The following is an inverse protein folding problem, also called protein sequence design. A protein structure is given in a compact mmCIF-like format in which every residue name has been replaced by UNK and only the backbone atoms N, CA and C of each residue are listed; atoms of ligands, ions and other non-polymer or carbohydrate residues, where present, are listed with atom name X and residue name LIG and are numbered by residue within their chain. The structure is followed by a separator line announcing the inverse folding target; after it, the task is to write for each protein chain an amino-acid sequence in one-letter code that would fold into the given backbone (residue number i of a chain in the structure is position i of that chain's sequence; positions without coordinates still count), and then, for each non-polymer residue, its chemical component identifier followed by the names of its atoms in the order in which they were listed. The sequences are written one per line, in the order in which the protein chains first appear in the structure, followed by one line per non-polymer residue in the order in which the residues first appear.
data_IF_735546704187
#
_entry.id   IF_735546704187
#
_cell.length_a   1.000
_cell.length_b   1.000
_cell.length_c   1.000
_cell.angle_alpha   90.00
_cell.angle_beta   90.00
_cell.angle_gamma   90.00
#
_symmetry.space_group_name_H-M   'P 1'
#
loop_
_entity.id
_entity.type
_entity.pdbx_description
1 polymer ?
#
# COMPACT_ATOMS: atom_id res chain seq x y z
N UNK A 1 10.32 8.31 11.92
CA UNK A 1 10.84 7.20 10.49
C UNK A 1 11.68 6.42 10.30
N UNK A 2 12.87 7.38 10.39
CA UNK A 2 14.46 6.63 10.41
C UNK A 2 15.12 5.27 11.34
N UNK A 3 14.23 5.34 12.50
CA UNK A 3 14.80 4.20 12.97
C UNK A 3 13.85 3.61 13.12
N UNK A 4 12.55 3.00 12.28
CA UNK A 4 11.34 2.28 12.33
C UNK A 4 11.67 1.35 11.26
N UNK A 5 11.03 0.03 11.19
CA UNK A 5 10.47 -0.22 10.02
C UNK A 5 9.80 -0.08 9.61
N UNK A 6 9.64 0.48 8.09
CA UNK A 6 8.85 0.80 6.84
C UNK A 6 8.39 0.42 5.85
N UNK A 7 7.11 -0.11 5.36
CA UNK A 7 6.27 -0.66 4.28
C UNK A 7 6.08 0.18 3.42
N UNK A 8 7.44 0.76 2.07
CA UNK A 8 6.75 1.52 1.56
C UNK A 8 5.83 0.90 0.30
N UNK A 9 4.67 1.76 0.03
CA UNK A 9 3.55 1.57 -0.83
C UNK A 9 4.08 1.79 -2.11
N UNK A 10 4.07 0.73 -3.23
CA UNK A 10 3.49 0.84 -4.74
C UNK A 10 5.11 2.19 -5.56
N UNK A 11 4.73 3.01 -5.95
CA UNK A 11 5.92 4.53 -6.54
C UNK A 11 6.20 4.78 -5.48
N UNK A 12 6.15 4.76 -4.22
CA UNK A 12 6.51 5.56 -3.20
C UNK A 12 8.42 6.12 -3.18
N UNK A 13 9.22 4.92 -3.92
CA UNK A 13 10.67 5.23 -4.30
C UNK A 13 10.35 7.01 -4.88
N UNK A 14 9.46 7.68 -5.59
CA UNK A 14 9.49 8.34 -6.53
C UNK A 14 10.00 9.86 -5.21
N UNK A 15 9.54 9.55 -3.79
CA UNK A 15 10.00 10.60 -2.81
C UNK A 15 11.50 10.54 -2.49
N UNK A 16 11.65 9.22 -2.76
CA UNK A 16 13.22 9.16 -1.19
C UNK A 16 13.83 9.67 -2.18
N UNK A 17 14.72 10.42 -2.56
CA UNK A 17 15.43 11.69 -2.55
C UNK A 17 14.70 13.01 -1.68
N UNK A 18 13.91 13.09 -1.89
CA UNK A 18 12.91 14.35 -0.73
C UNK A 18 13.26 14.13 0.23
N UNK A 19 12.77 12.37 0.95
CA UNK A 19 13.15 12.28 2.25
C UNK A 19 14.11 12.27 2.60
N UNK A 20 15.18 11.74 2.12
CA UNK A 20 16.24 11.53 1.91
C UNK A 20 16.69 10.49 2.83
N UNK A 21 15.80 9.02 2.68
CA UNK A 21 16.05 7.73 3.16
C UNK A 21 15.10 6.98 2.53
N UNK A 22 15.23 5.67 2.62
CA UNK A 22 14.83 4.71 1.80
C UNK A 22 13.64 3.97 2.50
N UNK A 23 12.82 3.09 2.36
CA UNK A 23 11.46 2.33 2.91
C UNK A 23 12.25 0.83 3.39
N UNK A 24 12.07 0.51 4.44
CA UNK A 24 12.38 -1.09 5.07
C UNK A 24 12.34 -2.29 4.07
N UNK A 25 10.79 -2.14 3.40
CA UNK A 25 10.04 -2.89 2.38
C UNK A 25 9.61 -2.41 1.33
N UNK A 26 9.09 -2.74 0.10
CA UNK A 26 8.07 -2.06 -0.89
C UNK A 26 7.38 -3.24 -1.08
N UNK A 27 6.41 -2.38 -1.05
CA UNK A 27 4.70 -3.22 -1.35
C UNK A 27 4.60 -3.31 -2.86
N UNK A 28 4.52 -3.94 -3.86
CA UNK A 28 3.04 -3.24 -4.82
C UNK A 28 2.53 -4.58 -5.17
N UNK A 29 1.08 -4.94 -5.31
CA UNK A 29 0.47 -6.03 -5.64
C UNK A 29 -0.73 -5.08 -6.98
N UNK A 30 -0.86 -4.10 -7.13
CA UNK A 30 -1.79 -3.69 -8.40
C UNK A 30 -0.62 -4.01 -9.55
N UNK A 31 -1.45 -5.41 -10.40
CA UNK A 31 -1.10 -5.61 -11.58
C UNK A 31 -0.83 -4.50 -12.80
N UNK A 32 -1.46 -3.76 -12.79
CA UNK A 32 -1.12 -2.36 -14.05
C UNK A 32 0.15 -1.39 -13.51
N UNK A 33 0.26 -1.33 -12.13
CA UNK A 33 1.87 -0.58 -11.25
C UNK A 33 2.86 -1.24 -12.06
N UNK A 34 2.62 -2.76 -11.36
CA UNK A 34 4.00 -3.91 -11.48
C UNK A 34 4.01 -3.46 -13.52
N UNK A 35 3.00 -3.99 -13.87
CA UNK A 35 3.27 -3.69 -15.65
C UNK A 35 3.76 -2.44 -15.89
N UNK A 36 3.47 -1.43 -15.55
CA UNK A 36 4.23 -0.20 -16.46
C UNK A 36 5.49 -0.13 -14.94
N UNK A 37 5.38 -0.05 -14.43
CA UNK A 37 7.14 0.46 -13.09
C UNK A 37 7.45 -0.85 -12.56
N UNK A 38 7.65 -1.98 -13.12
CA UNK A 38 7.75 -3.16 -12.58
C UNK A 38 9.71 -3.14 -12.57
N UNK A 39 10.09 -2.33 -13.84
CA UNK A 39 11.84 -2.19 -13.87
C UNK A 39 12.20 -1.51 -12.94
N UNK A 40 11.21 -0.04 -12.43
CA UNK A 40 11.75 1.12 -11.32
C UNK A 40 11.62 0.07 -9.81
N UNK A 41 10.35 -0.81 -10.10
CA UNK A 41 10.68 -1.34 -8.56
C UNK A 41 11.47 -2.26 -8.70
N UNK A 42 12.13 -2.98 -9.22
CA UNK A 42 13.04 -3.89 -8.98
C UNK A 42 14.45 -3.77 -9.02
N UNK A 43 14.50 -2.25 -9.72
CA UNK A 43 15.39 -1.62 -9.27
C UNK A 43 15.87 -1.08 -7.74
N UNK A 44 15.19 -0.66 -6.97
CA UNK A 44 15.06 -0.46 -5.40
C UNK A 44 15.62 -1.46 -4.88
N UNK A 45 17.03 -1.26 -4.26
CA UNK A 45 17.32 -2.74 -3.87
C UNK A 45 17.68 -3.10 -2.13
N UNK A 46 15.75 -2.93 -2.21
CA UNK A 46 15.04 -3.54 -0.62
C UNK A 46 14.30 -4.63 -1.50
N UNK A 47 13.78 -4.97 0.13
CA UNK A 47 12.70 -6.72 0.01
C UNK A 47 11.66 -6.12 -0.58
N UNK A 48 11.00 -6.74 -1.07
CA UNK A 48 9.74 -5.91 -2.21
C UNK A 48 8.96 -7.33 -2.24
N UNK A 49 7.21 -6.88 -1.82
CA UNK A 49 6.87 -7.94 -1.47
C UNK A 49 6.03 -7.96 -2.91
N UNK A 50 5.30 -9.19 -3.71
CA UNK A 50 4.84 -8.59 -5.20
C UNK A 50 3.84 -9.43 -5.38
N UNK A 51 2.69 -9.34 -6.24
CA UNK A 51 1.32 -10.38 -6.33
C UNK A 51 2.03 -10.87 -7.42
N UNK A 52 1.66 -12.49 -7.07
CA UNK A 52 1.70 -13.55 -7.87
C UNK A 52 1.67 -13.41 -9.81
N UNK A 53 0.35 -13.07 -9.50
CA UNK A 53 -0.22 -12.69 -10.83
C UNK A 53 0.86 -11.32 -11.64
N UNK A 54 0.63 -11.22 -11.26
CA UNK A 54 2.23 -9.79 -11.96
C UNK A 54 4.07 -10.45 -12.11
N UNK A 55 3.75 -11.54 -11.79
CA UNK A 55 5.37 -12.10 -11.91
C UNK A 55 6.05 -11.69 -13.12
N UNK A 56 5.09 -12.18 -14.10
CA UNK A 56 5.83 -11.81 -15.61
C UNK A 56 6.37 -10.71 -16.32
N UNK A 57 5.62 -8.98 -15.59
CA UNK A 57 5.85 -7.95 -15.39
C UNK A 57 6.56 -7.33 -15.05
N UNK A 58 7.81 -8.15 -13.76
CA UNK A 58 8.96 -7.38 -13.53
C UNK A 58 10.03 -8.43 -13.24
N UNK A 59 11.23 -8.12 -13.21
CA UNK A 59 12.58 -9.22 -13.33
C UNK A 59 12.47 -9.07 -11.23
N UNK A 60 12.50 -10.79 -11.30
CA UNK A 60 13.10 -10.76 -10.13
C UNK A 60 14.09 -11.72 -9.26
N UNK A 61 14.43 -10.91 -7.85
CA UNK A 61 15.76 -11.43 -7.69
C UNK A 61 15.64 -12.48 -5.88
N UNK A 62 16.75 -12.06 -5.30
CA UNK A 62 16.33 -12.90 -3.92
C UNK A 62 15.95 -11.88 -3.14
N UNK A 63 15.80 -10.43 -3.41
CA UNK A 63 14.72 -9.48 -2.48
C UNK A 63 13.06 -9.62 -3.31
N UNK A 64 12.54 -10.45 -3.81
CA UNK A 64 11.28 -10.52 -4.40
C UNK A 64 10.67 -11.80 -3.59
N UNK A 65 9.71 -11.05 -3.06
CA UNK A 65 8.96 -12.23 -2.17
C UNK A 65 7.57 -12.07 -2.90
N UNK A 66 7.06 -13.25 -3.36
CA UNK A 66 5.97 -13.50 -4.29
C UNK A 66 4.89 -14.16 -3.30
N UNK A 67 3.38 -13.05 -3.43
CA UNK A 67 2.21 -12.92 -2.51
C UNK A 67 1.40 -13.68 -3.48
N UNK A 68 0.23 -14.49 -2.99
CA UNK A 68 -0.34 -15.44 -3.44
C UNK A 68 -1.80 -14.41 -3.11
N UNK A 69 -2.51 -13.93 -4.20
CA UNK A 69 -3.78 -13.33 -3.97
C UNK A 69 -4.92 -14.43 -3.36
N UNK A 70 -6.27 -14.12 -3.03
CA UNK A 70 -6.88 -14.66 -1.82
C UNK A 70 -8.08 -14.07 -2.89
N UNK A 71 -9.46 -14.86 -3.17
CA UNK A 71 -10.60 -14.45 -3.98
C UNK A 71 -11.50 -13.86 -2.83
N UNK A 72 -11.36 -14.42 -1.68
CA UNK A 72 -12.99 -13.91 -0.82
C UNK A 72 -11.75 -12.92 0.36
N UNK A 73 -13.26 -11.87 1.01
CA UNK A 73 -12.54 -11.29 1.91
C UNK A 73 -12.10 -11.66 3.26
N UNK A 74 -11.00 -11.51 3.53
CA UNK A 74 -10.35 -12.39 4.65
C UNK A 74 -9.26 -11.03 5.15
N UNK A 75 -8.69 -11.33 6.64
CA UNK A 75 -7.28 -10.49 7.24
C UNK A 75 -7.10 -12.17 7.15
N UNK A 76 -5.81 -12.40 6.03
CA UNK A 76 -4.38 -13.07 6.19
C UNK A 76 -3.79 -12.71 7.81
N UNK A 77 -3.71 -14.02 8.38
CA UNK A 77 -2.87 -13.68 9.83
C UNK A 77 -1.63 -14.44 9.25
N UNK A 78 -1.48 -15.52 8.07
CA UNK A 78 -0.12 -16.06 7.56
C UNK A 78 -0.46 -16.01 6.03
N UNK A 79 0.64 -14.33 5.32
CA UNK A 79 0.38 -14.48 4.15
C UNK A 79 0.74 -15.28 3.19
N UNK A 80 1.83 -16.77 3.74
CA UNK A 80 2.06 -17.87 3.08
C UNK A 80 1.38 -18.61 2.83
N UNK A 81 0.22 -18.74 3.28
CA UNK A 81 -1.42 -19.46 3.13
C UNK A 81 -2.15 -18.43 2.01
N UNK A 82 -1.62 -16.92 1.35
CA UNK A 82 -2.13 -16.27 0.94
C UNK A 82 -2.83 -14.70 1.51
N UNK A 83 -2.93 -13.60 0.61
CA UNK A 83 -3.58 -12.78 1.09
C UNK A 83 -4.97 -12.01 0.44
N UNK A 84 -5.78 -11.47 0.92
CA UNK A 84 -6.75 -10.55 0.39
C UNK A 84 -6.07 -9.63 -0.16
N UNK A 85 -6.45 -8.62 -1.18
CA UNK A 85 -5.65 -7.50 -1.14
C UNK A 85 -6.39 -6.29 -1.03
N UNK A 86 -7.89 -6.89 -0.64
CA UNK A 86 -8.38 -5.63 0.07
C UNK A 86 -8.92 -4.35 -0.83
N UNK A 87 -9.00 -3.94 -2.02
CA UNK A 87 -8.42 -2.91 -3.26
C UNK A 87 -7.68 -2.21 -2.83
N UNK A 88 -6.72 -2.28 -1.60
CA UNK A 88 -5.91 -0.93 -1.39
C UNK A 88 -4.36 -1.83 -0.71
N UNK A 89 -3.06 -1.57 -1.37
CA UNK A 89 -1.96 -2.03 -0.90
C UNK A 89 -1.32 -1.38 0.47
N UNK A 90 -2.39 -0.55 1.12
CA UNK A 90 -2.09 -0.46 2.65
C UNK A 90 -2.71 -1.37 2.93
N UNK A 91 -3.69 -2.11 2.89
CA UNK A 91 -3.98 -3.58 3.34
C UNK A 91 -3.50 -4.80 3.48
N UNK A 92 -3.16 -4.34 2.23
CA UNK A 92 -1.43 -5.77 2.23
C UNK A 92 -0.65 -5.53 3.05
N UNK A 93 0.02 -4.36 3.30
CA UNK A 93 1.07 -3.89 4.25
C UNK A 93 0.46 -4.10 5.62
N UNK A 94 -0.65 -4.07 5.96
CA UNK A 94 -1.29 -4.17 7.41
C UNK A 94 -1.12 -5.84 7.77
N UNK A 95 -1.61 -6.24 6.47
CA UNK A 95 -1.50 -7.96 7.18
C UNK A 95 0.25 -8.61 7.20
N UNK A 96 0.84 -7.97 6.21
CA UNK A 96 2.23 -8.57 6.29
C UNK A 96 2.87 -7.98 7.71
N UNK A 97 2.57 -6.52 7.86
CA UNK A 97 2.75 -5.86 9.64
C UNK A 97 2.48 -7.11 10.66
N UNK A 98 1.08 -7.79 10.20
CA UNK A 98 0.88 -8.20 11.44
C UNK A 98 1.61 -9.64 11.62
N UNK A 99 1.48 -10.16 10.62
CA UNK A 99 2.39 -11.95 10.01
C UNK A 99 3.74 -11.44 11.02
N UNK A 100 4.21 -10.67 10.70
CA UNK A 100 6.28 -10.32 10.74
C UNK A 100 5.89 -9.42 12.63
N UNK A 101 4.95 -9.27 12.95
CA UNK A 101 4.69 -9.21 14.53
C UNK A 101 5.18 -7.70 14.92
N UNK A 102 4.67 -6.83 14.22
CA UNK A 102 4.98 -5.42 14.15
C UNK A 102 3.44 -4.84 15.25
N UNK A 103 3.83 -3.82 16.13
CA UNK A 103 2.63 -3.72 16.98
C UNK A 103 3.15 -2.14 17.66
N UNK A 104 2.36 -1.24 17.99
CA UNK A 104 1.72 -1.18 17.26
C UNK A 104 1.92 -0.84 15.62
N UNK A 105 1.30 -0.56 15.07
CA UNK A 105 1.62 -0.34 13.24
C UNK A 105 0.49 1.27 13.39
N UNK A 106 1.52 2.15 12.23
CA UNK A 106 1.39 3.33 12.47
C UNK A 106 1.26 3.70 10.61
N UNK A 107 0.07 4.91 10.31
CA UNK A 107 -0.39 4.51 8.98
C UNK A 107 -0.15 6.12 9.19
N UNK A 108 0.83 6.36 7.21
CA UNK A 108 1.31 7.85 7.59
C UNK A 108 0.70 7.77 6.05
N UNK A 109 0.25 9.13 5.61
CA UNK A 109 -0.22 9.78 4.19
C UNK A 109 -1.42 8.82 3.26
N UNK A 110 -2.26 8.57 4.14
CA UNK A 110 -3.68 7.60 4.03
C UNK A 110 -4.58 8.72 3.91
N UNK A 111 -4.13 9.80 2.68
CA UNK A 111 -5.34 11.04 2.59
C UNK A 111 -7.12 10.24 2.79
N UNK A 112 -7.21 9.19 2.22
CA UNK A 112 -8.58 8.74 1.63
C UNK A 112 -9.58 9.66 1.08
N UNK A 113 -9.01 10.33 0.08
CA UNK A 113 -9.87 11.57 -0.03
C UNK A 113 -9.37 11.81 -1.55
N UNK A 114 -10.39 11.11 -2.77
CA UNK A 114 -10.02 11.32 -4.56
C UNK A 114 -10.86 12.11 -4.83
N UNK A 115 -10.29 12.91 -5.94
CA UNK A 115 -11.08 13.86 -6.69
C UNK A 115 -11.84 13.55 -7.69
N UNK A 116 -11.13 11.88 -8.69
CA UNK A 116 -11.54 11.19 -9.20
C UNK A 116 -12.56 10.96 -9.03
N UNK A 117 -14.11 10.64 -9.79
CA UNK A 117 -15.03 9.81 -9.41
C UNK A 117 -14.72 9.27 -10.78
N UNK A 118 -15.85 7.81 -10.32
CA UNK A 118 -15.91 6.81 -11.61
C UNK A 118 -16.31 5.80 -10.94
N UNK A 119 -16.53 4.46 -11.87
CA UNK A 119 -16.78 2.63 -11.61
C UNK A 119 -15.59 2.18 -11.08
N UNK A 120 -15.71 1.75 -9.57
CA UNK A 120 -14.50 1.01 -9.25
C UNK A 120 -13.92 -0.08 -10.17
N UNK A 121 -12.98 0.03 -9.59
CA UNK A 121 -11.52 -0.57 -10.57
C UNK A 121 -11.60 -0.27 -11.94
N UNK A 122 -12.70 0.23 -12.74
CA UNK A 122 -12.23 1.40 -14.16
C UNK A 122 -10.81 1.50 -14.61
N UNK A 123 -10.04 1.20 -15.41
CA UNK A 123 -9.30 1.58 -15.87
C UNK A 123 -8.82 2.72 -16.52
N UNK A 124 -8.58 3.29 -16.14
CA UNK A 124 -8.27 4.49 -16.68
C UNK A 124 -6.76 5.36 -17.40
N UNK A 125 -7.20 6.13 -18.69
CA UNK A 125 -5.75 6.69 -18.98
C UNK A 125 -5.85 8.01 -18.28
N UNK A 126 -4.58 8.47 -17.61
CA UNK A 126 -4.10 9.89 -17.16
C UNK A 126 -3.72 10.83 -18.43
N UNK A 127 -4.07 11.97 -17.73
CA UNK A 127 -4.29 12.99 -19.18
C UNK A 127 -3.27 14.34 -19.03
N UNK A 128 -2.75 13.69 -17.92
CA UNK A 128 -1.61 14.93 -17.20
C UNK A 128 -1.00 14.76 -15.57
N UNK A 129 -0.80 15.86 -15.16
CA UNK A 129 -0.54 15.29 -13.77
C UNK A 129 -1.62 14.99 -12.75
N UNK A 130 -1.36 14.39 -11.54
CA UNK A 130 -2.07 13.62 -11.08
C UNK A 130 -2.17 14.13 -9.40
N UNK A 131 -3.59 14.68 -9.40
CA UNK A 131 -3.93 15.24 -8.02
C UNK A 131 -4.13 14.33 -6.76
N UNK A 132 -4.27 12.89 -7.23
CA UNK A 132 -4.71 11.95 -6.17
C UNK A 132 -3.77 11.37 -5.36
N UNK A 133 -1.95 11.72 -5.78
CA UNK A 133 -1.26 11.50 -5.04
C UNK A 133 -0.08 12.28 -5.07
N UNK A 134 1.08 11.72 -3.89
CA UNK A 134 1.97 12.58 -3.54
C UNK A 134 2.98 13.34 -4.63
N UNK A 135 2.66 12.70 -6.35
CA UNK A 135 3.90 13.41 -6.43
C UNK A 135 2.73 13.72 -8.40
N UNK A 136 2.65 14.74 -9.12
CA UNK A 136 2.30 15.20 -9.77
C UNK A 136 2.15 14.23 -11.60
N UNK A 137 3.65 13.57 -11.10
CA UNK A 137 4.11 12.33 -12.13
C UNK A 137 3.95 10.91 -11.18
N UNK A 138 2.99 10.62 -10.79
CA UNK A 138 2.80 9.68 -9.62
C UNK A 138 1.81 8.59 -11.24
N UNK A 139 1.07 9.14 -11.49
CA UNK A 139 0.59 8.46 -12.68
C UNK A 139 0.88 9.66 -14.27
N UNK A 140 1.94 9.66 -14.83
CA UNK A 140 2.02 10.81 -16.02
C UNK A 140 1.22 10.75 -16.69
N UNK A 141 1.09 11.37 -17.77
CA UNK A 141 0.47 11.08 -18.87
C UNK A 141 0.63 10.33 -19.78
N UNK A 142 -0.30 9.51 -20.50
CA UNK A 142 -0.51 7.79 -20.89
C UNK A 142 -0.30 6.55 -20.12
N UNK A 143 0.05 7.07 -18.77
CA UNK A 143 -0.19 5.64 -17.97
C UNK A 143 -1.63 5.45 -17.20
N UNK A 144 -1.45 4.03 -17.68
CA UNK A 144 -2.93 3.75 -17.24
C UNK A 144 -3.55 3.45 -15.66
N UNK A 145 -4.42 3.59 -14.84
CA UNK A 145 -4.37 3.27 -14.03
C UNK A 145 -5.80 3.34 -13.28
N UNK A 146 -6.38 2.41 -12.19
CA UNK A 146 -7.51 1.85 -11.73
C UNK A 146 -8.10 3.00 -10.85
N UNK A 147 -9.12 3.33 -10.88
CA UNK A 147 -10.05 4.05 -10.30
C UNK A 147 -10.08 3.33 -8.42
N UNK A 148 -10.04 3.99 -7.59
CA UNK A 148 -10.23 3.39 -6.31
C UNK A 148 -11.23 3.03 -6.01
N UNK A 149 -11.58 1.15 -5.18
CA UNK A 149 -12.70 0.91 -4.86
C UNK A 149 -12.85 1.23 -3.00
N UNK A 150 -13.39 2.47 -3.02
CA UNK A 150 -13.04 3.10 -1.50
C UNK A 150 -13.72 2.07 -0.49
N UNK A 151 -14.94 1.61 -0.76
CA UNK A 151 -16.21 0.95 -0.38
C UNK A 151 -15.15 -0.38 0.35
N UNK A 152 -14.53 -1.38 -0.72
CA UNK A 152 -14.05 -2.39 -0.67
C UNK A 152 -12.58 -2.03 0.39
N UNK A 153 -12.23 -1.13 -0.01
CA UNK A 153 -11.34 -0.41 0.70
C UNK A 153 -11.60 -0.81 2.63
N UNK A 154 -12.77 0.13 2.75
CA UNK A 154 -13.58 0.68 4.05
C UNK A 154 -13.52 -1.25 4.61
N UNK A 155 -14.12 -2.39 3.56
CA UNK A 155 -14.44 -3.55 4.54
C UNK A 155 -13.04 -3.98 5.24
N UNK A 156 -11.89 -4.05 4.15
CA UNK A 156 -10.62 -4.11 4.29
C UNK A 156 -9.93 -3.56 5.61
N UNK A 157 -10.20 -2.49 6.30
CA UNK A 157 -9.96 -1.66 6.92
C UNK A 157 -10.57 -1.89 8.36
N UNK A 158 -11.76 -2.14 8.32
CA UNK A 158 -12.73 -2.59 9.35
C UNK A 158 -12.00 -4.12 9.66
N UNK A 159 -11.60 -4.58 8.45
CA UNK A 159 -11.64 -5.98 9.16
C UNK A 159 -10.24 -6.50 9.83
N UNK A 160 -8.92 -5.56 9.20
CA UNK A 160 -7.74 -4.90 9.57
C UNK A 160 -7.89 -4.36 11.11
N UNK A 161 -9.02 -3.73 11.66
CA UNK A 161 -9.14 -3.23 12.60
C UNK A 161 -9.25 -4.12 13.81
N UNK A 162 -10.71 -5.00 13.43
CA UNK A 162 -10.81 -5.69 14.28
C UNK A 162 -9.92 -6.67 14.38
N UNK A 163 -9.20 -7.49 13.46
CA UNK A 163 -8.51 -8.58 13.75
C UNK A 163 -7.55 -7.80 14.58
N UNK A 164 -6.41 -6.53 14.65
CA UNK A 164 -5.38 -6.06 15.26
C UNK A 164 -6.33 -6.25 16.78
N UNK A 165 -8.03 -5.74 17.07
CA UNK A 165 -8.34 -5.54 18.38
C UNK A 165 -7.87 -6.91 18.95
N UNK A 166 -8.53 -7.93 18.37
CA UNK A 166 -8.95 -9.23 18.80
C UNK A 166 -7.75 -10.38 19.02
N UNK A 167 -6.50 -9.46 18.51
CA UNK A 167 -5.12 -9.61 18.95
C UNK A 167 -4.37 -8.97 19.78
N UNK A 168 -4.60 -7.88 20.32
CA UNK A 168 -4.65 -6.92 21.24
C UNK A 168 -3.60 -6.34 20.53
N UNK A 169 -3.32 -5.96 19.25
CA UNK A 169 -2.46 -5.05 18.92
C UNK A 169 -3.26 -3.93 18.10
N UNK A 170 -2.40 -3.35 17.53
CA UNK A 170 -3.27 -1.83 17.68
C UNK A 170 -2.93 -1.62 16.02
N UNK A 171 -3.10 -0.41 15.51
CA UNK A 171 -3.23 0.19 13.79
C UNK A 171 -3.93 1.79 14.17
N UNK A 172 -2.32 2.56 14.54
CA UNK A 172 -3.09 3.85 14.39
C UNK A 172 -2.72 5.30 13.12
N UNK A 173 -3.46 5.89 13.28
CA UNK A 173 -3.48 6.95 11.86
C UNK A 173 -2.57 8.00 12.73
N UNK A 174 -1.43 8.17 11.58
CA UNK A 174 -0.73 9.61 11.84
C UNK A 174 -0.76 10.34 10.42
N UNK A 175 -1.70 10.10 10.09
CA UNK A 175 -1.38 11.12 8.54
C UNK A 175 -2.20 12.40 8.71
N UNK A 176 -1.22 13.41 8.67
CA UNK A 176 -1.92 14.96 8.85
C UNK A 176 -3.01 14.71 7.61
N UNK A 177 -4.31 15.65 8.06
CA UNK A 177 -5.16 15.76 7.09
C UNK A 177 -6.01 14.75 6.45
N UNK A 178 -5.57 13.50 7.11
CA UNK A 178 -6.10 12.41 6.21
C UNK A 178 -7.80 12.05 6.67
N UNK A 179 -8.46 12.06 5.56
CA UNK A 179 -9.66 11.25 6.13
C UNK A 179 -10.45 10.00 6.67
N UNK A 180 -9.54 9.48 6.53
CA UNK A 180 -9.72 7.70 6.54
C UNK A 180 -10.14 7.58 8.58
N UNK A 181 -11.37 7.19 8.76
CA UNK A 181 -12.10 7.31 10.21
C UNK A 181 -11.94 6.19 10.77
N UNK A 182 -11.57 5.13 10.20
CA UNK A 182 -11.85 3.40 10.99
C UNK A 182 -10.45 3.12 11.86
N UNK A 183 -9.78 4.01 12.01
CA UNK A 183 -8.57 4.12 12.83
C UNK A 183 -7.88 5.15 13.64
N UNK A 184 -7.62 4.82 15.25
CA UNK A 184 -8.22 5.88 15.99
C UNK A 184 -6.68 6.54 15.12
N UNK A 185 -6.73 8.53 15.21
CA UNK A 185 -6.10 9.25 15.06
C UNK A 185 -4.88 9.32 16.07
N UNK A 186 -3.51 9.97 15.24
CA UNK A 186 -2.36 10.52 16.68
C UNK A 186 -1.79 11.50 15.86
N UNK A 187 -1.06 12.26 16.68
CA UNK A 187 -0.12 13.66 16.11
C UNK A 187 1.12 12.73 15.80
N UNK A 188 1.12 12.99 14.56
CA UNK A 188 2.68 12.80 14.02
C UNK A 188 3.88 13.23 14.83
N UNK A 189 3.64 14.53 15.55
CA UNK A 189 4.61 15.12 15.72
C UNK A 189 4.77 14.60 17.46
N UNK A 190 3.57 13.99 18.01
CA UNK A 190 3.85 12.62 19.60
C UNK A 190 4.94 11.58 18.92
N UNK A 191 4.92 11.14 17.84
CA UNK A 191 6.27 10.11 17.80
C UNK A 191 7.04 10.02 17.32
N UNK A 192 7.10 11.19 16.15
CA UNK A 192 8.92 11.33 15.58
C UNK A 192 9.21 12.57 15.25
#
# INVERSE_FOLDING_TARGET
MRHEYTFGLNRIYLLFAELGFTTTFLVSVNTHVIEQFGRDIAAIPIPRFIEWGARNFIPFDDRTILLRSLLFPAFSTDPTRGIWQGATVTYVAMQLAFYMGFNPVILIGVDHSFVTQGDPHKLVVSQGDDPNHFAANYFGKGTRWQLPDLETSEIAYHLARDTYTRHQRRILDATVGGQLMVFPKVAYESLF
#
